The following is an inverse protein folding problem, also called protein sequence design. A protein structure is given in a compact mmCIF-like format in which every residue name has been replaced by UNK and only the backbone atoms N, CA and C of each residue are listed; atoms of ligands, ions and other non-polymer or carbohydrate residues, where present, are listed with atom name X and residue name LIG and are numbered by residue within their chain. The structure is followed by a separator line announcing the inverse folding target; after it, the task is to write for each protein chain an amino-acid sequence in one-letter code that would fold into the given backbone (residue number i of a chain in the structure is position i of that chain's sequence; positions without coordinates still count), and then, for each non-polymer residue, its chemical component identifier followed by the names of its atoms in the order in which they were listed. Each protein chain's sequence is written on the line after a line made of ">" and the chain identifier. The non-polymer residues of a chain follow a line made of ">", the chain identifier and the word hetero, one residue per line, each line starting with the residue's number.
data_IF_008884066427
#
_entry.id   IF_008884066427
#
_cell.length_a   1.000
_cell.length_b   1.000
_cell.length_c   1.000
_cell.angle_alpha   90.00
_cell.angle_beta   90.00
_cell.angle_gamma   90.00
#
_symmetry.space_group_name_H-M   'P 1'
#
loop_
_entity.id
_entity.type
_entity.pdbx_description
1 polymer ?
#
# COMPACT_ATOMS: atom_id res chain seq x y z
N UNK A 1 -10.51 -5.12 11.97
CA UNK A 1 -9.53 -4.85 12.91
C UNK A 1 -8.16 -5.91 12.27
N UNK A 2 -8.22 -7.29 12.13
CA UNK A 2 -7.15 -8.15 11.69
C UNK A 2 -6.57 -7.66 9.82
N UNK A 3 -7.52 -7.32 8.88
CA UNK A 3 -7.64 -6.80 7.87
C UNK A 3 -6.79 -4.76 8.24
N UNK A 4 -7.05 -4.51 8.56
CA UNK A 4 -6.38 -3.13 9.47
C UNK A 4 -4.72 -3.39 9.94
N UNK A 5 -4.52 -4.38 10.87
CA UNK A 5 -3.23 -5.10 11.24
C UNK A 5 -2.50 -5.03 10.06
N UNK A 6 -3.07 -6.17 8.92
CA UNK A 6 -1.99 -6.71 7.64
C UNK A 6 -1.76 -6.13 6.77
N UNK A 7 -2.78 -4.73 6.47
CA UNK A 7 -2.61 -3.58 5.89
C UNK A 7 -1.43 -2.79 6.49
N UNK A 8 -1.73 -2.22 7.70
CA UNK A 8 -0.37 -1.50 8.84
C UNK A 8 0.88 -2.43 8.52
N UNK A 9 0.71 -3.96 9.04
CA UNK A 9 2.27 -4.36 8.67
C UNK A 9 2.83 -3.88 6.52
N UNK A 10 1.95 -4.32 6.22
CA UNK A 10 2.49 -4.26 4.74
C UNK A 10 3.18 -2.70 4.57
N UNK A 11 2.06 -1.79 4.72
CA UNK A 11 2.55 -0.27 4.54
C UNK A 11 3.98 0.20 5.51
N UNK A 12 3.90 -0.32 6.51
CA UNK A 12 5.05 -0.40 7.20
C UNK A 12 6.37 -0.83 6.04
N UNK A 13 6.26 -2.11 6.29
CA UNK A 13 7.53 -2.69 5.61
C UNK A 13 7.87 -1.95 4.17
N UNK A 14 6.70 -1.33 3.63
CA UNK A 14 6.66 -1.57 2.44
C UNK A 14 7.56 0.01 2.53
N UNK A 15 6.85 0.98 3.36
CA UNK A 15 7.54 2.48 3.06
C UNK A 15 9.11 2.45 4.02
N UNK A 16 9.41 1.40 4.82
CA UNK A 16 10.98 1.54 5.63
C UNK A 16 11.65 0.67 4.11
N UNK A 17 11.46 -0.28 3.62
CA UNK A 17 12.19 -1.23 2.30
C UNK A 17 11.72 0.29 1.13
N UNK A 18 11.48 1.18 1.04
CA UNK A 18 11.25 1.81 0.13
C UNK A 18 12.15 3.11 0.53
N UNK A 19 12.33 3.85 1.47
CA UNK A 19 12.90 4.89 2.24
C UNK A 19 14.50 3.92 2.17
N UNK A 20 14.66 2.70 2.85
CA UNK A 20 16.07 2.05 2.79
C UNK A 20 16.60 2.64 1.12
N UNK A 21 16.07 1.71 0.46
CA UNK A 21 16.33 1.63 -1.30
C UNK A 21 16.66 3.35 -1.94
N UNK A 22 15.64 4.29 -1.55
CA UNK A 22 15.45 5.65 -2.10
C UNK A 22 16.74 6.39 -1.36
N UNK A 23 17.18 5.99 0.07
CA UNK A 23 18.75 6.46 0.89
C UNK A 23 19.67 5.54 -0.01
N UNK A 24 19.85 4.37 -0.56
CA UNK A 24 21.02 3.79 -1.34
C UNK A 24 21.47 4.18 -2.47
N UNK A 25 20.33 4.64 -2.79
CA UNK A 25 21.20 5.26 -4.28
C UNK A 25 21.04 4.68 -5.42
N UNK A 26 21.04 3.47 -5.31
CA UNK A 26 21.58 2.64 -6.56
C UNK A 26 19.95 2.03 -7.35
N UNK A 27 19.93 2.57 -8.46
CA UNK A 27 18.79 2.74 -9.14
C UNK A 27 19.16 1.29 -10.58
N UNK A 28 18.09 0.13 -10.64
CA UNK A 28 18.17 -1.19 -11.35
C UNK A 28 18.06 -0.47 -12.77
N UNK A 29 18.96 -1.17 -13.79
CA UNK A 29 18.76 -1.19 -15.09
C UNK A 29 17.68 -1.68 -15.35
N UNK A 30 16.40 -1.23 -15.79
CA UNK A 30 14.98 -2.06 -16.18
C UNK A 30 15.10 -2.67 -17.79
N UNK A 31 16.40 -2.18 -18.78
CA UNK A 31 16.08 -2.49 -19.90
C UNK A 31 17.38 -3.44 -19.80
N UNK A 32 18.71 -3.46 -19.05
CA UNK A 32 19.59 -4.87 -18.54
C UNK A 32 18.49 -5.77 -17.90
N UNK A 33 17.65 -5.69 -17.72
CA UNK A 33 16.97 -6.37 -16.36
C UNK A 33 15.66 -7.51 -17.41
N UNK A 34 14.66 -6.24 -18.20
CA UNK A 34 13.77 -6.78 -19.38
C UNK A 34 15.22 -7.81 -20.45
N UNK A 35 15.92 -7.67 -21.06
CA UNK A 35 16.84 -8.48 -21.97
C UNK A 35 16.88 -9.63 -21.25
N UNK A 36 17.35 -9.91 -20.02
CA UNK A 36 18.04 -10.72 -18.98
C UNK A 36 16.82 -12.01 -19.11
N UNK A 37 15.39 -11.18 -18.63
CA UNK A 37 14.51 -11.60 -18.53
C UNK A 37 13.95 -12.32 -19.84
N UNK A 38 14.20 -11.48 -20.66
CA UNK A 38 13.54 -12.77 -22.27
C UNK A 38 14.60 -13.59 -23.02
N UNK A 39 15.59 -14.01 -22.73
CA UNK A 39 16.26 -14.83 -22.46
C UNK A 39 15.70 -16.14 -21.89
N UNK A 40 14.83 -16.03 -20.62
CA UNK A 40 14.63 -17.00 -19.69
C UNK A 40 13.06 -17.25 -19.72
N UNK A 41 12.25 -17.88 -20.62
CA UNK A 41 10.92 -17.66 -20.69
C UNK A 41 10.33 -18.52 -19.86
N UNK A 42 10.67 -17.92 -18.62
CA UNK A 42 9.63 -17.98 -17.35
C UNK A 42 8.74 -17.15 -17.04
N UNK A 43 7.24 -17.42 -16.51
CA UNK A 43 6.52 -16.26 -16.24
C UNK A 43 7.12 -15.19 -14.85
N UNK A 44 8.10 -16.07 -13.86
CA UNK A 44 8.59 -15.47 -12.71
C UNK A 44 9.29 -14.28 -12.98
N UNK A 45 9.67 -14.45 -14.24
CA UNK A 45 10.88 -12.93 -14.91
C UNK A 45 10.28 -11.61 -15.03
N UNK A 46 8.85 -11.75 -15.57
CA UNK A 46 8.21 -10.64 -15.98
C UNK A 46 7.87 -10.17 -14.08
N UNK A 47 7.48 -10.77 -13.53
CA UNK A 47 7.81 -9.87 -11.62
C UNK A 47 8.96 -9.01 -11.56
N UNK A 48 10.13 -9.41 -11.79
CA UNK A 48 10.92 -9.06 -11.56
C UNK A 48 11.62 -7.75 -12.23
N UNK A 49 10.93 -7.85 -13.28
CA UNK A 49 10.93 -6.52 -14.47
C UNK A 49 10.17 -5.31 -13.79
N UNK A 50 8.84 -6.10 -13.62
CA UNK A 50 7.73 -4.92 -12.65
C UNK A 50 8.33 -4.44 -11.60
N UNK A 51 9.10 -5.21 -10.98
CA UNK A 51 10.06 -4.44 -9.77
C UNK A 51 11.03 -3.98 -10.09
N UNK A 52 11.76 -3.93 -10.67
CA UNK A 52 12.55 -3.36 -11.11
C UNK A 52 12.05 -1.66 -11.72
N UNK A 53 11.22 -1.92 -12.61
CA UNK A 53 10.50 -0.79 -13.28
C UNK A 53 10.17 0.23 -12.16
N UNK A 54 9.31 -0.39 -11.25
CA UNK A 54 9.09 0.55 -10.21
C UNK A 54 9.73 1.07 -9.15
N UNK A 55 10.98 0.32 -8.74
CA UNK A 55 12.49 1.30 -8.22
C UNK A 55 12.49 2.17 -8.76
N UNK A 56 13.08 1.85 -10.50
CA UNK A 56 13.18 3.13 -10.92
C UNK A 56 12.84 4.09 -11.44
N UNK A 57 11.05 4.00 -11.15
CA UNK A 57 10.29 5.06 -11.21
C UNK A 57 10.36 5.21 -9.95
N UNK A 58 10.39 5.10 -8.81
CA UNK A 58 10.61 5.58 -7.61
C UNK A 58 11.92 6.48 -7.07
N UNK A 59 13.11 6.06 -7.95
CA UNK A 59 14.29 6.75 -8.42
C UNK A 59 14.45 8.15 -8.79
N UNK A 60 13.30 7.89 -10.24
CA UNK A 60 13.40 9.28 -11.17
C UNK A 60 12.55 10.48 -10.12
N UNK A 61 11.74 9.95 -9.26
CA UNK A 61 10.77 11.18 -8.60
C UNK A 61 10.94 10.89 -6.65
N UNK A 62 12.43 10.59 -6.40
CA UNK A 62 12.92 10.65 -4.79
C UNK A 62 12.23 11.40 -4.42
N UNK A 63 12.54 13.06 -4.76
CA UNK A 63 11.75 14.06 -4.00
C UNK A 63 10.22 13.88 -3.39
N UNK A 64 9.55 13.45 -4.73
CA UNK A 64 8.39 13.08 -4.31
C UNK A 64 8.32 11.66 -3.25
N UNK A 65 8.63 10.57 -3.68
CA UNK A 65 9.10 9.55 -3.07
C UNK A 65 9.17 8.69 -1.58
N UNK A 66 10.53 9.55 -1.56
CA UNK A 66 11.40 9.63 -0.17
C UNK A 66 10.10 9.49 0.94
N UNK A 67 9.67 11.50 1.21
CA UNK A 67 9.38 11.77 2.03
C UNK A 67 7.73 10.99 2.47
N UNK A 68 6.77 10.55 1.13
CA UNK A 68 6.00 9.44 1.23
C UNK A 68 6.09 8.43 2.21
N UNK A 69 7.29 7.40 1.49
CA UNK A 69 7.56 6.45 2.28
C UNK A 69 7.69 6.15 3.52
N UNK A 70 8.69 7.31 4.04
CA UNK A 70 8.37 7.73 5.16
C UNK A 70 7.39 8.06 5.93
N UNK A 71 6.23 9.07 5.28
CA UNK A 71 4.67 8.88 5.78
C UNK A 71 4.15 7.37 6.40
N UNK A 72 4.19 6.68 5.03
CA UNK A 72 3.42 5.07 4.75
C UNK A 72 4.09 4.36 5.81
N UNK A 73 5.76 4.62 6.42
CA UNK A 73 6.31 3.65 7.63
C UNK A 73 5.38 4.14 8.95
N UNK A 74 5.77 5.56 9.23
CA UNK A 74 4.62 5.44 10.52
C UNK A 74 3.65 5.53 10.43
N UNK A 75 2.23 5.22 9.44
CA UNK A 75 1.30 5.67 9.63
C UNK A 75 0.85 3.90 9.42
N UNK A 76 1.81 3.18 8.65
CA UNK A 76 1.51 1.74 8.85
C UNK A 76 1.84 0.91 10.18
N UNK A 77 2.81 1.92 11.31
CA UNK A 77 3.25 1.24 12.41
C UNK A 77 2.38 2.21 13.64
N UNK A 78 1.70 3.24 13.05
CA UNK A 78 0.61 3.77 13.77
C UNK A 78 -0.72 2.32 14.34
N UNK A 79 -0.84 2.56 12.39
CA UNK A 79 -1.76 1.36 12.18
C UNK A 79 -1.88 -0.28 12.77
N UNK A 80 -0.91 -0.66 12.61
CA UNK A 80 -0.55 -1.95 13.78
C UNK A 80 -0.75 -1.84 15.22
N UNK A 81 -0.06 -0.87 15.98
CA UNK A 81 -0.79 -0.73 17.30
C UNK A 81 -2.33 0.12 17.32
N UNK A 82 -2.67 0.68 16.62
CA UNK A 82 -4.20 1.00 17.01
C UNK A 82 -5.05 -0.32 16.62
N UNK A 83 -4.60 -1.47 15.40
CA UNK A 83 -5.17 -2.38 15.57
C UNK A 83 -5.04 -3.74 16.66
N UNK A 84 -3.84 -3.80 17.00
CA UNK A 84 -3.73 -4.57 18.47
C UNK A 84 -4.33 -4.19 19.48
N UNK A 85 -4.37 -2.64 20.01
CA UNK A 85 -4.96 -2.33 20.76
C UNK A 85 -6.36 -2.30 20.68
N UNK A 86 -6.57 -2.30 19.38
CA UNK A 86 -8.43 -2.56 19.10
C UNK A 86 -8.94 -4.22 19.22
N UNK A 87 -7.80 -5.46 19.11
CA UNK A 87 -7.88 -6.66 19.27
C UNK A 87 -7.64 -6.96 20.85
N UNK A 88 -7.10 -6.72 21.55
CA UNK A 88 -6.70 -6.75 22.66
C UNK A 88 -7.58 -5.60 23.84
N UNK A 89 -8.67 -5.38 23.27
CA UNK A 89 -10.02 -4.72 23.61
C UNK A 89 -9.21 -3.57 24.74
N UNK A 90 -8.51 -2.90 24.71
CA UNK A 90 -8.00 -1.85 25.87
C UNK A 90 -8.93 -0.79 25.47
N UNK A 91 -9.74 0.03 26.80
CA UNK A 91 -10.68 0.71 27.41
C UNK A 91 -9.79 2.00 26.64
N UNK A 92 -10.56 2.92 25.93
CA UNK A 92 -10.78 3.86 25.34
C UNK A 92 -9.84 4.43 24.45
N UNK A 93 -9.89 3.16 23.37
CA UNK A 93 -8.60 3.09 22.54
C UNK A 93 -9.47 3.31 21.13
N UNK A 94 -11.01 3.39 20.91
CA UNK A 94 -11.68 3.59 20.28
C UNK A 94 -11.45 5.31 19.28
N UNK A 95 -11.46 6.04 19.83
CA UNK A 95 -11.18 7.36 19.70
C UNK A 95 -9.69 7.42 18.77
N UNK A 96 -8.79 6.87 19.71
CA UNK A 96 -7.03 7.15 18.99
C UNK A 96 -7.49 5.92 17.46
N UNK A 97 -8.31 4.63 17.56
CA UNK A 97 -8.56 3.84 16.19
C UNK A 97 -9.24 4.63 15.09
N UNK A 98 -10.00 5.24 15.48
CA UNK A 98 -10.92 6.12 14.81
C UNK A 98 -10.08 7.18 14.18
N UNK A 99 -9.21 8.09 14.28
CA UNK A 99 -8.13 8.91 14.22
C UNK A 99 -7.02 7.91 13.44
N UNK A 100 -6.48 7.20 13.76
CA UNK A 100 -5.43 6.16 12.58
C UNK A 100 -5.83 5.96 11.46
N UNK A 101 -7.49 5.43 11.47
CA UNK A 101 -8.23 4.99 10.54
C UNK A 101 -8.23 6.09 9.46
N UNK A 102 -8.35 7.37 10.10
CA UNK A 102 -8.47 8.56 9.16
C UNK A 102 -7.89 9.02 8.51
N UNK A 103 -6.29 9.01 9.41
CA UNK A 103 -5.04 9.29 9.02
C UNK A 103 -4.90 8.59 8.02
N UNK A 104 -4.78 7.32 8.10
CA UNK A 104 -4.02 6.54 7.05
C UNK A 104 -5.29 6.66 5.35
N UNK A 105 -6.46 6.97 5.69
CA UNK A 105 -7.13 6.95 4.34
C UNK A 105 -6.86 8.28 3.74
N UNK A 106 -6.85 9.44 4.52
CA UNK A 106 -6.08 10.53 3.91
C UNK A 106 -5.16 10.36 3.80
N UNK A 107 -4.32 9.94 4.15
CA UNK A 107 -2.73 9.58 3.55
C UNK A 107 -2.30 8.89 2.54
N UNK A 108 -3.23 7.81 2.20
CA UNK A 108 -3.33 7.13 1.22
C UNK A 108 -4.14 7.38 -0.09
N UNK A 109 -4.96 8.91 0.50
CA UNK A 109 -5.41 9.69 -0.91
C UNK A 109 -4.44 10.30 -1.39
N UNK A 110 -3.55 11.33 -0.46
CA UNK A 110 -2.52 12.09 -1.18
C UNK A 110 -1.36 11.58 -1.55
N UNK A 111 -1.09 10.35 -1.25
CA UNK A 111 0.19 9.63 -1.86
C UNK A 111 -0.35 9.28 -3.05
N UNK A 112 -1.60 8.88 -2.92
CA UNK A 112 -2.33 8.17 -4.59
C UNK A 112 -2.02 9.46 -5.60
N UNK A 113 -2.34 10.51 -5.06
CA UNK A 113 -2.43 11.73 -5.74
C UNK A 113 -0.74 12.31 -6.17
N UNK A 114 -0.59 12.25 -5.38
CA UNK A 114 0.99 12.93 -5.87
C UNK A 114 1.88 12.20 -6.47
N UNK A 115 1.68 10.74 -6.61
CA UNK A 115 2.74 9.73 -7.22
C UNK A 115 1.84 8.85 -8.26
N UNK A 116 1.71 10.16 -8.52
CA UNK A 116 0.79 9.83 -10.30
C UNK A 116 1.56 10.45 -11.17
N UNK A 117 3.05 11.24 -11.09
CA UNK A 117 4.42 10.75 -11.92
C UNK A 117 4.82 9.35 -11.82
N UNK A 118 4.86 8.92 -10.70
CA UNK A 118 5.51 7.66 -10.31
C UNK A 118 5.32 6.73 -11.01
N UNK A 119 3.74 6.55 -11.08
CA UNK A 119 3.10 5.78 -11.48
C UNK A 119 2.81 5.77 -12.98
N UNK A 120 2.92 6.79 -13.96
CA UNK A 120 3.27 6.98 -15.69
C UNK A 120 4.40 6.65 -15.23
N UNK A 121 5.69 6.72 -15.16
CA UNK A 121 6.85 6.25 -15.47
C UNK A 121 7.25 5.07 -15.31
N UNK A 122 6.56 4.47 -14.09
CA UNK A 122 6.35 2.89 -13.97
C UNK A 122 5.96 2.28 -14.94
N UNK A 123 4.49 2.52 -15.42
CA UNK A 123 3.48 1.84 -16.67
C UNK A 123 4.32 2.11 -17.95
N UNK A 124 4.84 3.74 -18.25
CA UNK A 124 5.95 3.57 -19.47
C UNK A 124 6.89 2.35 -19.70
N UNK A 125 7.80 2.48 -18.56
CA UNK A 125 8.46 1.44 -18.46
C UNK A 125 8.03 0.24 -18.87
N UNK A 126 7.09 -0.51 -18.04
CA UNK A 126 6.42 -1.79 -18.63
C UNK A 126 5.95 -1.77 -19.81
N UNK A 127 5.35 -0.89 -20.21
CA UNK A 127 4.93 -0.82 -21.86
C UNK A 127 6.38 -0.91 -23.01
N UNK A 128 7.27 -0.35 -22.45
CA UNK A 128 8.60 -0.45 -23.32
C UNK A 128 9.28 -2.12 -22.58
N UNK A 129 9.14 -2.13 -21.68
CA UNK A 129 9.56 -4.27 -21.60
C UNK A 129 8.55 -4.94 -21.81
N UNK A 130 7.18 -4.86 -22.35
CA UNK A 130 6.16 -5.67 -22.89
C UNK A 130 6.87 -5.87 -24.20
N UNK A 131 7.07 -4.33 -24.61
CA UNK A 131 7.70 -4.54 -26.37
C UNK A 131 8.79 -5.17 -26.65
N UNK A 132 9.53 -5.91 -25.79
CA UNK A 132 10.71 -6.81 -25.85
C UNK A 132 9.94 -8.25 -25.86
N UNK A 133 8.87 -8.76 -25.05
CA UNK A 133 8.52 -10.05 -25.38
C UNK A 133 7.72 -10.51 -27.05
N UNK A 134 7.93 -11.66 -26.91
CA UNK A 134 7.77 -12.09 -28.75
C UNK A 134 7.03 -12.09 -28.84
N UNK A 135 5.91 -11.80 -30.22
CA UNK A 135 4.95 -11.24 -31.09
C UNK A 135 3.80 -11.93 -30.61
N UNK A 136 3.99 -12.98 -30.37
CA UNK A 136 3.11 -14.22 -30.41
C UNK A 136 2.62 -14.82 -29.15
N UNK A 137 3.26 -13.99 -28.06
CA UNK A 137 2.51 -13.80 -26.93
C UNK A 137 1.54 -13.58 -26.52
N UNK A 138 0.94 -14.10 -26.08
CA UNK A 138 -0.99 -13.69 -26.08
C UNK A 138 -1.16 -12.55 -25.07
N UNK A 139 0.04 -12.59 -23.82
CA UNK A 139 -0.03 -11.60 -22.65
C UNK A 139 0.37 -10.15 -22.97
N UNK A 140 1.35 -9.89 -24.40
CA UNK A 140 2.17 -8.91 -24.57
C UNK A 140 0.87 -8.13 -25.02
N UNK A 141 -0.25 -8.08 -25.37
CA UNK A 141 -1.05 -7.59 -26.05
C UNK A 141 -1.66 -5.68 -24.76
N UNK A 142 -2.21 -7.01 -23.48
CA UNK A 142 -2.67 -6.97 -22.36
C UNK A 142 -1.39 -5.60 -21.18
N UNK A 143 -0.37 -6.44 -21.37
CA UNK A 143 1.44 -5.84 -20.85
C UNK A 143 1.73 -4.46 -21.57
N UNK A 144 1.10 -4.19 -22.72
CA UNK A 144 1.84 -3.27 -23.69
C UNK A 144 0.56 -2.19 -23.49
N UNK A 145 -0.52 -2.27 -23.02
CA UNK A 145 -2.24 -1.15 -23.39
C UNK A 145 -1.57 -0.18 -21.56
N UNK A 146 -0.99 0.72 -21.76
CA UNK A 146 -1.54 1.75 -20.70
C UNK A 146 -2.56 1.69 -19.80
N UNK A 147 -3.51 2.08 -20.76
CA UNK A 147 -5.40 1.98 -20.12
C UNK A 147 -5.30 0.93 -19.34
N UNK A 148 -5.02 -0.18 -19.19
CA UNK A 148 -4.89 -1.36 -18.60
C UNK A 148 -4.42 -1.28 -17.27
N UNK A 149 -3.11 -0.75 -17.47
CA UNK A 149 -2.11 -0.33 -15.76
C UNK A 149 -3.05 -0.01 -14.99
N UNK A 150 -3.51 1.77 -16.20
CA UNK A 150 -3.65 2.68 -15.24
C UNK A 150 -5.06 2.37 -14.45
N UNK A 151 -6.12 1.07 -15.12
CA UNK A 151 -7.24 0.45 -14.53
C UNK A 151 -7.12 0.10 -13.71
N UNK A 152 -6.21 -1.06 -13.53
CA UNK A 152 -5.72 -1.69 -12.59
C UNK A 152 -5.27 -1.10 -11.08
N UNK A 153 -4.34 -0.07 -11.45
CA UNK A 153 -4.10 0.71 -10.30
C UNK A 153 -5.00 1.94 -9.71
N UNK A 154 -5.65 1.89 -10.89
CA UNK A 154 -7.46 2.81 -9.40
C UNK A 154 -8.35 1.84 -8.77
N UNK A 155 -8.45 0.30 -9.35
CA UNK A 155 -8.97 -0.78 -8.82
C UNK A 155 -8.53 -0.46 -7.49
N UNK A 156 -7.15 -1.24 -7.98
CA UNK A 156 -6.31 -1.89 -6.57
C UNK A 156 -6.47 -0.83 -5.67
N UNK A 157 -6.25 0.36 -5.92
CA UNK A 157 -6.42 1.70 -4.74
C UNK A 157 -7.76 1.62 -4.20
N UNK A 158 -8.82 1.79 -4.74
CA UNK A 158 -10.01 1.50 -4.28
C UNK A 158 -10.57 0.53 -3.58
N UNK A 159 -10.20 -0.83 -3.93
CA UNK A 159 -10.72 -1.98 -3.49
C UNK A 159 -10.15 -2.15 -2.17
N UNK A 160 -8.54 -2.23 -2.36
CA UNK A 160 -7.46 -2.34 -1.43
C UNK A 160 -7.35 -1.69 -0.17
N UNK A 161 -7.39 -0.11 -0.86
CA UNK A 161 -6.90 0.71 0.61
C UNK A 161 -7.91 1.54 0.99
N UNK A 162 -8.82 1.95 0.15
CA UNK A 162 -10.46 3.35 0.41
C UNK A 162 -11.55 1.93 0.98
N UNK A 163 -11.69 1.06 0.48
CA UNK A 163 -12.79 0.49 0.82
C UNK A 163 -12.46 -0.44 2.07
N UNK A 164 -11.08 -0.98 2.56
CA UNK A 164 -10.77 -1.47 4.01
C UNK A 164 -10.43 -0.76 4.45
N UNK A 165 -9.81 0.31 4.65
CA UNK A 165 -9.85 1.78 5.57
C UNK A 165 -11.22 2.41 5.62
N UNK A 166 -11.93 3.08 4.53
CA UNK A 166 -13.32 3.49 4.64
C UNK A 166 -14.39 1.80 5.70
N UNK A 167 -14.62 0.48 5.43
CA UNK A 167 -15.24 0.02 6.16
C UNK A 167 -14.76 -0.15 7.46
N UNK A 168 -13.55 -0.44 7.70
CA UNK A 168 -13.15 -0.64 9.24
C UNK A 168 -13.09 1.23 10.21
N UNK A 169 -13.37 2.49 9.30
CA UNK A 169 -13.64 2.96 10.07
C UNK A 169 -15.30 3.09 10.14
N UNK A 170 -16.14 3.11 9.36
CA UNK A 170 -17.74 2.67 9.33
C UNK A 170 -17.97 1.43 10.27
N UNK A 171 -17.74 0.35 10.70
CA UNK A 171 -17.20 -0.61 11.34
C UNK A 171 -17.03 0.14 12.40
N UNK A 172 -16.23 1.05 13.25
CA UNK A 172 -15.68 1.61 14.46
C UNK A 172 -16.69 3.04 14.78
N UNK A 173 -17.61 3.26 13.47
CA UNK A 173 -18.61 4.63 14.19
C UNK A 173 -20.12 3.35 14.41
N UNK A 174 -19.99 2.11 14.29
CA UNK A 174 -21.54 1.76 14.68
C UNK A 174 -21.74 1.31 15.78
N UNK A 175 -22.87 1.31 16.42
CA UNK A 175 -23.37 0.77 17.58
C UNK A 175 -22.64 -0.17 18.08
N UNK A 176 -22.76 -1.06 17.76
CA UNK A 176 -22.25 -2.62 18.14
C UNK A 176 -21.00 -2.48 18.89
N UNK A 177 -19.82 -1.73 18.14
CA UNK A 177 -18.52 -1.52 18.45
C UNK A 177 -18.96 -0.63 19.94
N UNK A 178 -19.19 0.37 19.42
CA UNK A 178 -19.76 1.65 20.69
C UNK A 178 -20.12 0.53 22.05
N UNK A 179 -20.71 -0.70 21.71
CA UNK A 179 -21.49 -1.35 22.38
C UNK A 179 -20.14 -2.28 23.63
N UNK A 180 -19.20 -3.16 22.48
CA UNK A 180 -18.33 -3.81 22.84
C UNK A 180 -17.37 -2.69 23.63
N UNK A 181 -16.41 -1.71 23.04
CA UNK A 181 -15.50 -1.01 23.89
C UNK A 181 -16.19 -0.40 25.37
N UNK A 182 -17.21 0.05 25.33
CA UNK A 182 -18.08 0.33 26.75
C UNK A 182 -18.21 -0.68 27.48
N UNK A 183 -18.81 -2.30 27.24
CA UNK A 183 -18.58 -2.67 27.84
C UNK A 183 -17.36 -3.47 28.38
N UNK A 184 -16.55 -3.41 27.47
CA UNK A 184 -14.90 -3.59 28.16
C UNK A 184 -14.23 -2.67 29.09
N UNK A 185 -14.73 -1.37 28.87
CA UNK A 185 -14.74 -0.38 29.88
C UNK A 185 -15.05 -0.33 31.48
N UNK A 186 -16.21 -0.86 31.44
CA UNK A 186 -16.88 -0.99 32.69
C UNK A 186 -16.46 -2.32 33.22
N UNK A 187 -15.77 -3.21 32.38
CA UNK A 187 -15.34 -4.55 32.86
C UNK A 187 -13.94 -4.35 33.96
N UNK A 188 -13.10 -3.04 33.07
CA UNK A 188 -11.38 -2.55 34.06
C UNK A 188 -12.06 -2.05 34.96
N UNK A 189 -12.87 -1.16 35.14
CA UNK A 189 -13.32 -0.16 36.18
C UNK A 189 -14.72 -0.99 36.72
N UNK A 190 -14.72 -1.40 38.11
CA UNK A 190 -15.77 -1.93 38.44
C UNK A 190 -16.32 -1.08 39.62
N UNK A 191 -15.74 0.17 39.71
CA UNK A 191 -16.06 1.66 41.14
C UNK A 191 -17.72 1.88 40.38
N UNK A 192 -18.05 1.76 39.20
CA UNK A 192 -19.48 2.45 38.94
C UNK A 192 -20.67 1.29 38.95
N UNK A 193 -20.39 0.89 39.73
CA UNK A 193 -21.89 0.01 40.54
C UNK A 193 -22.84 1.07 41.28
N UNK A 194 -23.62 1.65 41.71
CA UNK A 194 -24.33 2.23 42.26
C UNK A 194 -24.97 1.26 43.36
#
# INVERSE_FOLDING_TARGET
>A
MLLTWLMGVRGFMAGCGTAMYLRGGTAPDVTAVAQQARDHTDPFQFAVVLDAAKARALSLHRDVAFPLSIGQAILGGLLVVASGLALGGRPGTRGFVIQVLVANLAFATVEYTLTRGVRGAWIDMVAQAGALLPPDAPEREGIMNPSVWWTFERVRFVLFELAILGAATLAMTRERTRLYFQAVARAVDPSDEP
#
